data_IF_121382817085
#
_entry.id   IF_121382817085
#
_cell.length_a   1.000
_cell.length_b   1.000
_cell.length_c   1.000
_cell.angle_alpha   90.00
_cell.angle_beta   90.00
_cell.angle_gamma   90.00
#
_symmetry.space_group_name_H-M   'P 1'
#
loop_
_entity.id
_entity.type
_entity.pdbx_description
1 polymer ?
#
# COMPACT_ATOMS: atom_id res chain seq x y z
N UNK A 1 20.13 14.46 23.70
CA UNK A 1 21.21 13.58 24.12
C UNK A 1 21.27 12.70 24.84
N UNK A 2 21.80 13.82 26.11
CA UNK A 2 21.60 13.60 27.43
C UNK A 2 20.94 12.56 28.21
N UNK A 3 19.55 12.74 27.90
CA UNK A 3 18.31 12.30 28.70
C UNK A 3 18.18 10.68 28.70
N UNK A 4 18.47 10.32 27.51
CA UNK A 4 18.40 8.59 27.17
C UNK A 4 19.34 7.65 27.97
N UNK A 5 20.79 7.99 27.83
CA UNK A 5 21.77 7.51 28.46
C UNK A 5 21.24 7.01 30.39
N UNK A 6 21.13 8.57 30.71
CA UNK A 6 20.78 7.81 31.90
C UNK A 6 19.66 7.40 32.58
N UNK A 7 19.01 7.31 31.65
CA UNK A 7 17.21 6.43 32.02
C UNK A 7 17.67 5.34 31.73
N UNK A 8 18.18 4.59 30.66
CA UNK A 8 18.92 3.25 29.80
C UNK A 8 19.72 2.84 31.08
N UNK A 9 20.94 3.69 31.73
CA UNK A 9 20.94 3.02 32.46
C UNK A 9 20.20 3.40 34.32
N UNK A 10 19.84 3.64 34.56
CA UNK A 10 19.39 3.13 35.42
C UNK A 10 17.85 2.10 35.61
N UNK A 11 17.68 1.91 34.41
CA UNK A 11 16.52 1.00 34.17
C UNK A 11 17.60 -0.46 34.25
N UNK A 12 18.47 -0.57 33.66
CA UNK A 12 19.43 -1.46 33.97
C UNK A 12 19.69 -1.45 35.64
N UNK A 13 19.69 -0.88 35.64
CA UNK A 13 19.96 -0.58 37.86
C UNK A 13 19.37 -1.15 38.26
N UNK A 14 17.77 -0.35 37.71
CA UNK A 14 16.81 -1.18 38.76
C UNK A 14 16.13 -2.66 38.47
N UNK A 15 16.66 -2.57 37.39
CA UNK A 15 16.04 -4.28 36.91
C UNK A 15 17.28 -5.59 37.37
N UNK A 16 18.21 -4.94 37.40
CA UNK A 16 19.17 -5.90 38.31
C UNK A 16 19.52 -5.88 39.91
N UNK A 17 18.52 -5.11 40.62
CA UNK A 17 18.50 -5.03 41.89
C UNK A 17 19.97 -3.70 42.35
N UNK A 18 20.19 -2.90 41.74
CA UNK A 18 21.41 -2.45 42.06
C UNK A 18 21.20 -0.80 42.78
N UNK A 19 22.10 -0.80 43.46
CA UNK A 19 22.20 0.81 44.12
C UNK A 19 23.44 1.57 43.40
N UNK A 20 22.86 2.99 43.47
CA UNK A 20 23.99 3.80 42.50
C UNK A 20 25.54 3.18 42.55
N UNK A 21 25.29 3.03 43.98
CA UNK A 21 27.43 3.08 44.60
C UNK A 21 27.54 1.55 44.15
N UNK A 22 26.84 0.63 43.81
CA UNK A 22 27.15 -0.95 43.22
C UNK A 22 27.36 -1.45 41.72
N UNK A 23 26.83 0.00 40.66
CA UNK A 23 26.69 0.47 39.53
C UNK A 23 27.97 1.28 39.49
N UNK A 24 28.70 2.15 40.37
CA UNK A 24 29.69 2.91 39.86
C UNK A 24 30.90 1.81 40.45
N UNK A 25 30.77 1.05 40.86
CA UNK A 25 31.77 -0.26 41.43
C UNK A 25 31.88 -0.52 40.38
N UNK A 26 30.96 -1.52 39.46
CA UNK A 26 31.08 -2.09 38.29
C UNK A 26 31.63 -1.42 36.90
N UNK A 27 31.60 0.21 37.21
CA UNK A 27 31.79 0.65 36.12
C UNK A 27 33.65 1.66 36.34
N UNK A 28 33.84 1.77 37.59
CA UNK A 28 35.09 1.60 38.05
C UNK A 28 35.48 3.30 38.31
N UNK A 29 33.50 3.66 38.85
CA UNK A 29 33.62 5.33 38.66
C UNK A 29 32.93 5.73 39.75
N UNK A 30 32.53 7.26 39.84
CA UNK A 30 32.30 7.61 41.57
C UNK A 30 30.30 7.33 41.08
N UNK A 31 29.82 7.21 42.50
CA UNK A 31 28.30 6.88 42.62
C UNK A 31 27.63 8.49 42.10
N UNK A 32 28.40 9.64 42.48
CA UNK A 32 27.92 11.01 42.21
C UNK A 32 28.61 11.20 40.38
N UNK A 33 29.19 10.31 39.85
CA UNK A 33 28.89 10.35 37.89
C UNK A 33 27.81 9.46 38.03
N UNK A 34 27.30 8.29 38.53
CA UNK A 34 26.24 7.54 38.30
C UNK A 34 24.90 8.35 38.51
N UNK A 35 24.98 9.35 39.64
CA UNK A 35 23.86 10.04 40.03
C UNK A 35 23.71 11.19 38.74
N UNK A 36 24.59 11.90 38.58
CA UNK A 36 24.80 13.17 37.82
C UNK A 36 24.02 12.69 36.14
N UNK A 37 24.46 11.15 35.62
CA UNK A 37 24.54 10.59 34.38
C UNK A 37 22.38 10.36 34.39
N UNK A 38 22.22 9.54 35.26
CA UNK A 38 21.09 9.13 35.45
C UNK A 38 20.05 10.57 35.70
N UNK A 39 20.40 11.80 35.72
CA UNK A 39 19.54 13.18 36.11
C UNK A 39 20.09 14.07 35.01
N UNK A 40 20.60 12.66 33.49
CA UNK A 40 20.59 13.92 32.49
C UNK A 40 21.92 14.81 32.24
N UNK A 41 22.47 14.96 33.50
CA UNK A 41 23.66 15.71 33.83
C UNK A 41 25.24 15.02 33.05
N UNK A 42 25.85 16.11 32.29
CA UNK A 42 27.39 15.60 31.35
C UNK A 42 27.25 14.22 31.16
N UNK A 43 28.15 13.98 30.39
CA UNK A 43 28.65 12.43 29.81
C UNK A 43 29.52 11.99 30.18
N UNK A 44 29.25 10.60 30.71
CA UNK A 44 30.54 9.62 30.44
C UNK A 44 32.25 10.16 29.73
N UNK A 45 32.89 9.75 29.56
CA UNK A 45 34.01 9.84 29.00
C UNK A 45 34.10 8.66 27.91
N UNK A 46 34.60 8.63 26.65
CA UNK A 46 34.93 7.26 25.97
C UNK A 46 35.05 6.11 26.29
N UNK A 47 35.78 5.64 27.59
CA UNK A 47 36.59 4.55 27.70
C UNK A 47 35.37 4.59 28.77
N UNK A 48 34.41 5.07 29.84
CA UNK A 48 33.33 4.44 30.42
C UNK A 48 32.02 4.19 29.64
N UNK A 49 32.10 5.22 28.32
CA UNK A 49 30.62 4.84 27.55
C UNK A 49 31.17 3.17 26.57
N UNK A 50 32.00 3.28 26.30
CA UNK A 50 32.27 1.63 25.68
C UNK A 50 32.09 0.24 26.83
N UNK A 51 32.50 1.05 28.12
CA UNK A 51 31.72 -0.50 29.38
C UNK A 51 30.29 0.16 29.69
N UNK A 52 29.66 0.92 29.33
CA UNK A 52 28.36 1.03 29.71
C UNK A 52 27.75 0.44 28.67
N UNK A 53 28.40 0.38 27.19
CA UNK A 53 28.31 -0.33 25.85
C UNK A 53 27.77 -1.89 26.19
N UNK A 54 28.82 -2.09 27.06
CA UNK A 54 29.26 -3.56 27.02
C UNK A 54 28.19 -4.24 28.18
N UNK A 55 27.95 -2.69 29.43
CA UNK A 55 27.37 -4.06 30.29
C UNK A 55 25.95 -3.69 30.43
N UNK A 56 25.35 -2.96 29.61
CA UNK A 56 23.95 -3.00 28.44
C UNK A 56 23.81 -4.00 27.68
N UNK A 57 24.90 -4.88 27.45
CA UNK A 57 24.50 -5.13 25.82
C UNK A 57 24.40 -4.83 24.50
N UNK A 58 25.19 -3.58 24.31
CA UNK A 58 24.19 -2.69 23.02
C UNK A 58 24.99 -1.90 22.67
N UNK A 59 25.40 -1.87 20.76
CA UNK A 59 26.43 -0.96 20.52
C UNK A 59 25.97 0.59 20.85
N UNK A 60 27.72 0.74 21.24
CA UNK A 60 27.73 2.19 21.80
C UNK A 60 26.73 3.16 20.12
N UNK A 61 27.32 3.02 19.72
CA UNK A 61 26.24 4.14 18.62
C UNK A 61 24.81 4.14 19.27
N UNK A 62 23.82 3.39 19.80
CA UNK A 62 22.89 3.04 20.66
C UNK A 62 23.01 4.40 21.42
N UNK A 63 23.87 4.00 22.01
CA UNK A 63 24.16 4.86 23.55
C UNK A 63 24.35 6.38 23.08
N UNK A 64 24.83 6.73 22.09
CA UNK A 64 25.73 8.40 21.54
C UNK A 64 24.22 8.78 20.85
N UNK A 65 23.85 7.94 19.52
CA UNK A 65 22.72 8.36 19.20
C UNK A 65 20.94 7.65 19.65
N UNK A 66 20.52 9.08 19.95
CA UNK A 66 19.05 8.81 20.21
C UNK A 66 18.44 8.30 18.92
N UNK A 67 17.76 6.87 18.58
CA UNK A 67 17.21 6.82 17.75
C UNK A 67 15.66 6.95 18.16
N UNK A 68 15.39 7.45 18.44
CA UNK A 68 13.41 7.87 18.62
C UNK A 68 13.02 7.01 17.41
N UNK A 69 12.04 6.03 18.64
CA UNK A 69 11.72 5.06 17.47
C UNK A 69 10.73 6.01 16.19
N UNK A 70 10.97 4.88 14.52
CA UNK A 70 10.91 5.86 13.97
C UNK A 70 9.51 5.49 13.84
N UNK A 71 8.68 6.54 13.41
CA UNK A 71 7.08 6.70 13.09
C UNK A 71 6.70 5.94 12.13
N UNK A 72 7.73 5.33 10.98
CA UNK A 72 7.75 4.68 9.73
C UNK A 72 8.69 4.23 9.38
N UNK A 73 9.04 2.91 9.01
CA UNK A 73 10.47 2.46 7.93
C UNK A 73 10.08 2.64 6.59
N UNK A 74 11.24 3.71 5.92
CA UNK A 74 11.42 3.97 4.49
C UNK A 74 12.49 3.43 3.57
N UNK A 75 11.82 2.63 2.72
CA UNK A 75 12.92 1.82 1.96
C UNK A 75 12.79 2.53 0.34
N UNK A 76 14.02 3.29 -0.23
CA UNK A 76 14.09 3.85 -1.57
C UNK A 76 15.00 3.22 -2.67
N UNK A 77 14.86 2.80 -3.90
CA UNK A 77 15.40 2.15 -4.38
C UNK A 77 16.81 3.53 -4.57
N UNK A 78 18.01 3.30 -5.10
CA UNK A 78 19.02 3.83 -5.60
C UNK A 78 19.03 3.68 -6.82
N UNK A 79 18.43 2.57 -7.95
CA UNK A 79 18.11 2.51 -9.24
C UNK A 79 17.20 3.61 -9.65
N UNK A 80 17.42 4.41 -10.29
CA UNK A 80 16.45 5.88 -11.28
C UNK A 80 15.75 4.80 -12.25
N UNK A 81 15.01 5.20 -12.89
CA UNK A 81 14.62 5.64 -14.46
C UNK A 81 13.87 6.90 -14.74
N UNK A 82 13.86 7.42 -15.63
CA UNK A 82 13.55 9.16 -15.79
C UNK A 82 13.25 9.66 -14.88
N UNK A 83 14.80 9.91 -13.86
CA UNK A 83 14.89 10.24 -12.49
C UNK A 83 14.08 10.03 -11.26
N UNK A 84 13.36 9.35 -11.60
CA UNK A 84 12.17 8.83 -10.37
C UNK A 84 13.11 7.31 -9.84
N UNK A 85 12.91 7.32 -8.66
CA UNK A 85 13.01 6.05 -8.21
C UNK A 85 12.25 4.87 -8.64
N UNK A 86 12.75 3.56 -8.83
CA UNK A 86 12.34 2.60 -9.59
C UNK A 86 11.55 1.76 -8.18
N UNK A 87 11.97 1.48 -7.12
CA UNK A 87 11.29 1.29 -5.78
C UNK A 87 11.13 2.36 -4.96
N UNK A 88 9.95 2.49 -3.98
CA UNK A 88 9.93 3.45 -2.76
C UNK A 88 8.73 2.64 -1.96
N UNK A 89 9.22 2.37 -0.69
CA UNK A 89 8.21 1.42 -0.09
C UNK A 89 8.49 2.33 1.27
N UNK A 90 7.07 2.35 1.76
CA UNK A 90 7.13 3.24 3.22
C UNK A 90 6.08 2.77 4.27
N UNK A 91 6.56 1.83 5.34
CA UNK A 91 5.59 0.73 6.13
C UNK A 91 5.69 1.84 7.53
N UNK A 92 4.33 1.97 8.27
CA UNK A 92 4.07 2.79 9.23
C UNK A 92 4.45 1.75 10.06
N UNK A 93 5.27 1.85 11.30
CA UNK A 93 5.31 1.81 12.91
C UNK A 93 4.05 1.26 13.76
N UNK A 94 3.22 0.62 13.34
CA UNK A 94 2.04 1.09 13.60
C UNK A 94 1.84 0.42 14.88
N UNK A 95 2.38 -0.18 16.03
CA UNK A 95 2.92 -0.04 17.21
C UNK A 95 3.13 1.13 17.66
N UNK A 96 3.87 1.48 17.17
CA UNK A 96 4.67 3.08 17.76
C UNK A 96 3.48 3.91 17.53
N UNK A 97 3.45 3.87 16.80
CA UNK A 97 1.55 4.99 16.22
C UNK A 97 0.27 4.87 17.59
N UNK A 98 0.27 3.62 17.66
CA UNK A 98 -0.80 2.81 18.49
C UNK A 98 -0.60 3.26 19.99
N UNK A 99 0.57 3.17 20.35
CA UNK A 99 1.02 3.69 21.66
C UNK A 99 1.25 5.11 21.88
N UNK A 100 1.71 6.10 20.88
CA UNK A 100 1.44 7.40 20.91
C UNK A 100 0.21 8.16 20.93
N UNK A 101 -0.69 7.52 20.11
CA UNK A 101 -1.58 8.26 19.55
C UNK A 101 -2.71 8.04 21.29
N UNK A 102 -3.38 9.17 21.55
CA UNK A 102 -4.46 9.07 22.53
C UNK A 102 -5.82 9.05 22.17
N UNK A 103 -6.51 9.67 21.34
CA UNK A 103 -7.25 9.36 20.51
C UNK A 103 -7.52 9.15 18.85
N UNK A 104 -8.55 8.32 18.25
CA UNK A 104 -8.77 8.29 17.15
C UNK A 104 -8.36 9.24 16.34
N UNK A 105 -8.43 10.65 17.01
CA UNK A 105 -8.28 11.63 15.73
C UNK A 105 -6.93 12.08 15.91
N UNK A 106 -6.08 11.88 17.21
CA UNK A 106 -4.82 11.68 16.73
C UNK A 106 -3.79 10.78 16.00
N UNK A 107 -4.31 9.49 16.24
CA UNK A 107 -4.28 8.17 15.06
C UNK A 107 -4.20 8.90 14.08
N UNK A 108 -5.56 9.31 13.31
CA UNK A 108 -5.84 9.68 11.83
C UNK A 108 -4.84 10.68 11.88
N UNK A 109 -4.57 12.18 12.52
CA UNK A 109 -3.98 13.11 12.24
C UNK A 109 -2.04 12.60 12.30
N UNK A 110 -1.66 11.72 12.98
CA UNK A 110 -0.26 11.49 12.67
C UNK A 110 -0.47 10.61 11.56
N UNK A 111 -1.00 9.52 10.50
CA UNK A 111 -1.05 8.83 9.84
C UNK A 111 -1.11 10.07 8.83
N UNK A 112 -1.90 10.99 8.25
CA UNK A 112 -2.16 11.81 7.79
C UNK A 112 -0.41 12.87 7.42
N UNK A 113 0.08 13.08 8.49
CA UNK A 113 1.82 13.09 8.63
C UNK A 113 3.28 12.50 7.57
N UNK A 114 2.31 11.33 7.48
CA UNK A 114 3.36 10.65 6.63
C UNK A 114 3.98 11.03 5.42
N UNK A 115 5.05 10.64 4.71
CA UNK A 115 4.87 11.19 3.51
C UNK A 115 4.36 10.37 2.38
N UNK A 116 4.61 10.84 1.17
CA UNK A 116 4.29 10.18 0.28
C UNK A 116 5.32 9.45 -0.27
N UNK A 117 5.12 8.32 -0.92
CA UNK A 117 5.73 7.50 -1.58
C UNK A 117 5.54 7.98 -2.73
N UNK A 118 7.21 7.65 -3.61
CA UNK A 118 7.06 8.50 -4.61
C UNK A 118 8.40 7.23 -5.89
N UNK A 119 7.60 6.54 -6.91
CA UNK A 119 8.47 5.78 -7.41
C UNK A 119 7.74 4.71 -8.92
N UNK A 120 8.27 4.32 -9.23
CA UNK A 120 8.10 3.42 -10.64
C UNK A 120 6.97 2.46 -9.77
N UNK A 121 7.58 1.78 -9.02
CA UNK A 121 6.75 0.88 -7.94
C UNK A 121 6.77 1.79 -6.64
N UNK A 122 5.10 1.96 -5.95
CA UNK A 122 5.38 2.81 -4.76
C UNK A 122 4.54 2.14 -3.73
N UNK A 123 4.45 1.50 -2.77
CA UNK A 123 3.60 1.11 -1.48
C UNK A 123 3.46 2.00 -0.27
N UNK A 124 2.94 2.41 0.49
CA UNK A 124 2.65 2.84 1.65
C UNK A 124 1.28 3.14 1.71
N UNK A 125 1.27 3.97 2.79
CA UNK A 125 -0.88 4.78 2.96
C UNK A 125 -1.10 5.69 2.04
N UNK A 126 0.33 6.94 1.20
CA UNK A 126 0.03 7.65 0.63
C UNK A 126 0.95 7.55 -0.50
N UNK A 127 0.47 6.89 -1.48
CA UNK A 127 1.32 6.28 -2.55
C UNK A 127 1.23 7.07 -4.13
N UNK A 128 2.37 7.63 -5.05
CA UNK A 128 2.28 7.81 -5.76
C UNK A 128 3.43 7.29 -6.75
N UNK A 129 2.82 7.17 -7.77
CA UNK A 129 3.62 6.12 -8.89
C UNK A 129 2.93 5.20 -10.20
N UNK A 130 4.10 5.01 -11.08
CA UNK A 130 3.42 4.06 -11.93
C UNK A 130 2.26 2.65 -11.91
N UNK A 131 2.91 2.15 -10.94
CA UNK A 131 2.42 1.21 -10.40
C UNK A 131 1.86 1.24 -8.69
N UNK A 132 1.53 1.74 -8.22
CA UNK A 132 0.68 2.55 -6.92
C UNK A 132 0.08 1.22 -5.85
N UNK A 133 0.21 1.25 -5.06
CA UNK A 133 -0.30 0.36 -3.80
C UNK A 133 -0.34 1.24 -2.34
N UNK A 134 -2.02 1.73 -1.88
CA UNK A 134 -1.89 2.14 -0.88
C UNK A 134 -3.25 2.18 -0.10
N UNK A 135 -3.37 3.23 0.75
CA UNK A 135 -4.95 3.49 1.65
C UNK A 135 -5.21 4.54 0.01
N UNK A 136 -4.58 5.53 -0.17
CA UNK A 136 -4.97 6.48 -0.64
C UNK A 136 -3.38 5.95 -1.75
N UNK A 137 -3.69 6.13 -3.17
CA UNK A 137 -3.05 5.70 -4.13
C UNK A 137 -3.28 6.61 -5.47
N UNK A 138 -2.03 6.89 -6.22
CA UNK A 138 -2.71 7.26 -7.47
C UNK A 138 -1.19 6.80 -8.49
N UNK A 139 -1.90 6.64 -9.86
CA UNK A 139 -0.69 6.18 -10.69
C UNK A 139 -1.37 5.50 -11.98
N UNK A 140 -0.80 4.76 -12.52
CA UNK A 140 -1.00 4.47 -14.09
C UNK A 140 -1.63 2.94 -13.86
N UNK A 141 -1.25 2.27 -12.67
CA UNK A 141 -1.97 1.01 -11.82
C UNK A 141 -2.24 1.28 -10.70
N UNK A 142 -3.01 1.92 -10.49
CA UNK A 142 -3.65 2.06 -8.59
C UNK A 142 -4.54 0.88 -7.96
N UNK A 143 -3.80 0.88 -6.84
CA UNK A 143 -4.92 -0.33 -6.17
C UNK A 143 -4.91 0.63 -4.29
N UNK A 144 -5.71 0.48 -3.80
CA UNK A 144 -6.16 1.03 -2.88
C UNK A 144 -7.63 1.10 -2.00
N UNK A 145 -7.80 1.93 -1.07
CA UNK A 145 -9.29 2.12 -0.88
C UNK A 145 -9.90 3.43 -1.20
N UNK A 146 -9.05 4.60 -1.50
CA UNK A 146 -9.04 5.11 -2.76
C UNK A 146 -7.92 5.28 -3.71
N UNK A 147 -8.46 5.23 -5.27
CA UNK A 147 -7.51 5.24 -6.41
C UNK A 147 -7.96 6.30 -7.23
N UNK A 148 -6.74 7.10 -7.81
CA UNK A 148 -6.63 7.71 -8.92
C UNK A 148 -5.82 7.11 -10.09
N UNK A 149 -6.34 6.45 -11.16
CA UNK A 149 -5.26 6.13 -12.41
C UNK A 149 -5.54 5.76 -14.06
N UNK A 150 -5.16 5.34 -14.94
CA UNK A 150 -5.46 4.75 -16.16
C UNK A 150 -6.12 3.66 -15.26
N UNK A 151 -5.77 2.73 -15.16
CA UNK A 151 -6.39 1.47 -14.41
C UNK A 151 -6.42 1.86 -13.20
N UNK A 152 -7.00 1.67 -12.72
CA UNK A 152 -7.54 2.10 -10.86
C UNK A 152 -8.40 0.89 -9.95
N UNK A 153 -8.25 -0.09 -9.08
CA UNK A 153 -9.06 -0.53 -8.35
C UNK A 153 -8.89 -0.28 -6.84
N UNK A 154 -10.23 -0.02 -6.43
CA UNK A 154 -10.48 0.15 -5.27
C UNK A 154 -11.66 0.67 -4.51
N UNK A 155 -11.95 0.74 -3.46
CA UNK A 155 -13.10 0.98 -2.69
C UNK A 155 -14.40 1.79 -3.46
N UNK A 156 -13.33 3.25 -3.34
CA UNK A 156 -13.34 4.57 -4.60
C UNK A 156 -12.90 4.02 -5.61
N UNK A 157 -12.44 4.52 -6.96
CA UNK A 157 -12.31 4.24 -7.57
C UNK A 157 -12.01 4.93 -8.77
N UNK A 158 -11.46 6.08 -9.49
CA UNK A 158 -11.39 6.85 -10.60
C UNK A 158 -10.73 6.72 -11.65
N UNK A 159 -10.85 6.34 -12.94
CA UNK A 159 -9.98 6.11 -13.70
C UNK A 159 -10.03 6.28 -15.42
N UNK A 160 -9.40 6.01 -16.35
CA UNK A 160 -10.01 5.60 -17.40
C UNK A 160 -10.69 3.94 -17.51
N UNK A 161 -10.31 3.50 -16.72
CA UNK A 161 -11.08 1.97 -16.43
C UNK A 161 -10.52 2.00 -15.09
N UNK A 162 -11.91 1.60 -14.31
CA UNK A 162 -12.39 1.71 -12.55
C UNK A 162 -12.92 0.59 -12.35
N UNK A 163 -12.27 -0.19 -11.14
CA UNK A 163 -13.11 -1.26 -10.07
C UNK A 163 -13.00 -0.86 -9.45
N UNK A 164 -14.18 -0.84 -8.51
CA UNK A 164 -14.65 -0.51 -7.02
C UNK A 164 -16.02 -0.76 -6.45
N UNK A 165 -16.21 -0.26 -5.35
CA UNK A 165 -18.23 -0.21 -5.08
C UNK A 165 -18.60 1.21 -5.39
N UNK A 166 -17.40 2.21 -5.32
CA UNK A 166 -17.66 3.30 -6.38
C UNK A 166 -16.61 3.34 -7.30
N UNK A 167 -16.98 3.56 -8.68
CA UNK A 167 -16.22 3.73 -10.04
C UNK A 167 -16.53 4.93 -10.40
N UNK A 168 -15.45 5.42 -11.13
CA UNK A 168 -16.13 6.63 -12.02
C UNK A 168 -14.75 6.34 -12.71
N UNK A 169 -15.25 6.43 -14.09
CA UNK A 169 -14.33 5.85 -15.39
C UNK A 169 -14.53 6.70 -16.73
N UNK A 170 -13.98 7.27 -17.22
CA UNK A 170 -13.98 7.85 -18.74
C UNK A 170 -14.12 6.79 -19.79
N UNK A 171 -13.64 5.82 -19.19
CA UNK A 171 -13.73 4.26 -20.61
C UNK A 171 -14.71 3.44 -19.88
N UNK A 172 -14.06 2.45 -19.07
CA UNK A 172 -15.02 1.15 -18.31
C UNK A 172 -15.01 1.24 -16.93
N UNK A 173 -16.50 1.08 -16.35
CA UNK A 173 -16.67 1.63 -15.13
C UNK A 173 -17.22 0.32 -14.54
N UNK A 174 -16.79 -0.36 -13.86
CA UNK A 174 -17.29 -1.28 -12.97
C UNK A 174 -17.55 -1.34 -11.70
N UNK A 175 -18.71 -1.51 -10.82
CA UNK A 175 -19.10 -1.75 -9.15
C UNK A 175 -20.51 -1.32 -8.71
N UNK A 176 -20.83 -1.61 -7.32
CA UNK A 176 -21.91 -1.34 -6.97
C UNK A 176 -22.42 -0.07 -7.72
N UNK A 177 -21.69 1.27 -7.62
CA UNK A 177 -22.33 2.54 -8.50
C UNK A 177 -21.00 2.66 -9.20
N UNK A 178 -21.38 2.50 -10.68
CA UNK A 178 -20.50 2.61 -11.89
C UNK A 178 -20.98 4.24 -12.77
N UNK A 179 -19.91 4.82 -12.89
CA UNK A 179 -19.83 5.71 -13.77
C UNK A 179 -19.49 5.73 -14.90
N UNK A 180 -19.62 6.35 -16.18
CA UNK A 180 -19.04 6.24 -16.90
C UNK A 180 -19.14 5.94 -18.27
N UNK A 181 -18.12 5.44 -19.01
CA UNK A 181 -18.88 5.28 -20.82
C UNK A 181 -19.14 3.80 -20.97
N UNK A 182 -18.32 2.71 -20.49
CA UNK A 182 -19.00 1.39 -20.56
C UNK A 182 -18.89 1.41 -19.07
N UNK A 183 -20.26 0.62 -18.69
CA UNK A 183 -20.28 0.70 -17.28
C UNK A 183 -21.31 -1.12 -17.13
N UNK A 184 -20.78 -1.36 -16.01
CA UNK A 184 -21.22 -3.21 -15.46
C UNK A 184 -21.66 -3.13 -13.93
N UNK A 185 -22.53 -2.67 -13.37
CA UNK A 185 -22.72 -2.22 -12.14
C UNK A 185 -24.04 -2.48 -11.40
N UNK A 186 -24.69 -2.12 -10.41
CA UNK A 186 -26.04 -2.32 -9.34
C UNK A 186 -26.69 -1.32 -10.15
N UNK A 187 -25.79 0.19 -9.80
CA UNK A 187 -26.55 1.11 -10.14
C UNK A 187 -25.73 1.99 -11.38
N UNK A 188 -25.73 1.92 -12.31
CA UNK A 188 -24.96 2.71 -13.68
C UNK A 188 -25.55 3.59 -14.23
N UNK A 189 -24.65 4.32 -14.73
CA UNK A 189 -24.88 6.00 -15.04
C UNK A 189 -23.77 5.73 -16.39
N UNK A 190 -24.14 5.59 -17.76
CA UNK A 190 -23.38 5.97 -18.83
C UNK A 190 -23.66 5.97 -20.71
N UNK A 191 -22.44 5.55 -21.28
CA UNK A 191 -23.34 5.44 -22.47
C UNK A 191 -23.76 3.76 -22.66
N UNK A 192 -23.06 3.23 -22.37
CA UNK A 192 -23.03 1.84 -22.73
C UNK A 192 -23.16 1.02 -21.91
N UNK A 193 -23.78 0.10 -20.68
CA UNK A 193 -24.10 -0.50 -19.72
C UNK A 193 -24.99 -1.92 -19.96
N UNK A 194 -24.15 -2.71 -18.88
CA UNK A 194 -25.60 -3.31 -18.07
C UNK A 194 -25.33 -3.38 -16.55
N UNK A 195 -26.89 -3.47 -15.91
CA UNK A 195 -26.74 -2.68 -14.96
C UNK A 195 -28.10 -3.12 -14.23
N UNK A 196 -28.37 -3.30 -12.76
CA UNK A 196 -29.72 -4.05 -11.84
C UNK A 196 -30.60 -2.66 -12.15
N UNK A 197 -30.11 -0.99 -11.90
CA UNK A 197 -30.71 -0.02 -12.36
C UNK A 197 -29.57 0.85 -13.27
N UNK A 198 -29.99 1.31 -14.46
CA UNK A 198 -29.43 1.79 -15.44
C UNK A 198 -29.48 3.11 -15.87
N UNK A 199 -29.05 3.92 -15.99
CA UNK A 199 -29.04 5.08 -17.00
C UNK A 199 -28.44 5.31 -18.04
N UNK A 200 -28.42 5.12 -19.52
CA UNK A 200 -27.75 4.68 -20.44
C UNK A 200 -28.21 4.90 -21.75
N UNK A 201 -27.66 5.20 -22.76
CA UNK A 201 -27.88 5.51 -24.20
C UNK A 201 -28.06 3.80 -24.58
N UNK A 202 -27.23 2.93 -24.70
CA UNK A 202 -27.56 1.98 -24.84
C UNK A 202 -27.56 0.75 -23.82
N UNK A 203 -28.29 -0.05 -23.73
CA UNK A 203 -27.67 -1.00 -22.50
C UNK A 203 -28.92 -2.34 -22.20
N UNK A 204 -28.54 -3.09 -21.17
CA UNK A 204 -29.51 -4.43 -20.88
C UNK A 204 -29.30 -4.19 -19.31
N UNK A 205 -30.73 -3.76 -18.48
CA UNK A 205 -31.13 -4.04 -17.26
C UNK A 205 -32.38 -4.12 -16.72
N UNK A 206 -32.67 -4.49 -15.39
CA UNK A 206 -33.57 -4.67 -14.83
C UNK A 206 -35.06 -3.28 -14.79
N UNK A 207 -34.42 -2.60 -14.29
CA UNK A 207 -34.62 -0.85 -14.36
C UNK A 207 -33.78 -0.06 -14.79
N UNK A 208 -34.18 0.58 -16.31
CA UNK A 208 -33.46 1.13 -17.06
C UNK A 208 -34.18 2.21 -17.88
N UNK A 209 -33.45 3.78 -17.93
CA UNK A 209 -34.03 4.77 -18.51
C UNK A 209 -32.60 5.00 -19.86
N UNK A 210 -33.82 4.76 -21.14
CA UNK A 210 -32.44 5.52 -21.93
C UNK A 210 -33.26 5.12 -23.43
N UNK A 211 -32.21 5.41 -24.71
CA UNK A 211 -32.96 5.32 -25.98
C UNK A 211 -32.74 3.53 -26.59
N UNK A 212 -32.34 3.38 -26.04
CA UNK A 212 -31.81 1.49 -26.72
C UNK A 212 -31.76 0.79 -25.55
N UNK A 213 -32.55 0.73 -24.69
CA UNK A 213 -32.55 -0.62 -23.52
C UNK A 213 -33.55 -1.14 -23.57
N UNK A 214 -32.94 -2.77 -22.92
CA UNK A 214 -33.89 -3.77 -23.11
C UNK A 214 -33.77 -3.97 -21.64
N UNK A 215 -35.09 -4.51 -21.41
CA UNK A 215 -35.29 -4.81 -19.79
C UNK A 215 -35.17 -6.29 -19.44
N UNK A 216 -34.59 -6.77 -18.56
CA UNK A 216 -34.20 -8.27 -18.78
C UNK A 216 -35.78 -8.80 -18.06
N UNK A 217 -36.42 -9.57 -18.46
CA UNK A 217 -37.51 -10.42 -18.01
C UNK A 217 -37.64 -10.67 -16.40
N UNK A 218 -38.22 -10.35 -15.67
CA UNK A 218 -38.10 -10.81 -14.26
C UNK A 218 -38.70 -12.00 -13.27
N UNK A 219 -39.01 -13.09 -14.86
CA UNK A 219 -39.42 -14.48 -14.72
C UNK A 219 -37.83 -15.11 -14.35
N UNK A 220 -37.96 -15.16 -12.88
CA UNK A 220 -36.40 -15.88 -12.31
C UNK A 220 -36.10 -17.36 -12.44
N UNK A 221 -36.36 -18.35 -13.84
CA UNK A 221 -36.14 -19.53 -14.41
C UNK A 221 -34.94 -19.29 -15.27
N UNK A 222 -35.28 -18.05 -16.35
CA UNK A 222 -34.12 -17.66 -17.25
C UNK A 222 -32.81 -17.94 -17.36
N UNK A 223 -31.78 -19.23 -16.88
CA UNK A 223 -30.33 -18.97 -16.43
C UNK A 223 -29.92 -18.02 -17.93
N UNK A 224 -30.76 -17.87 -19.06
CA UNK A 224 -29.99 -17.22 -20.34
C UNK A 224 -30.85 -15.97 -20.52
N UNK A 225 -31.32 -15.29 -19.32
CA UNK A 225 -32.53 -14.04 -19.46
C UNK A 225 -31.13 -12.98 -20.08
N UNK A 226 -30.24 -12.76 -19.74
CA UNK A 226 -28.98 -11.49 -20.06
C UNK A 226 -28.84 -12.02 -21.77
N UNK A 227 -28.73 -13.06 -22.23
CA UNK A 227 -27.94 -13.51 -23.40
C UNK A 227 -29.23 -13.37 -24.28
N UNK A 228 -30.57 -13.58 -24.16
CA UNK A 228 -31.79 -13.27 -24.74
C UNK A 228 -31.48 -12.13 -24.80
N UNK A 229 -31.92 -11.25 -23.73
CA UNK A 229 -32.05 -9.28 -23.64
C UNK A 229 -30.86 -8.76 -24.25
N UNK A 230 -29.26 -9.50 -24.51
CA UNK A 230 -28.49 -8.62 -25.54
C UNK A 230 -28.96 -9.16 -26.92
N UNK A 231 -29.34 -9.80 -27.32
CA UNK A 231 -29.87 -10.88 -28.32
C UNK A 231 -31.03 -9.64 -29.18
N UNK A 232 -31.84 -9.52 -28.28
CA UNK A 232 -32.72 -8.61 -28.65
C UNK A 232 -32.44 -7.26 -28.71
N UNK A 233 -30.85 -6.42 -28.03
CA UNK A 233 -30.57 -5.55 -28.73
C UNK A 233 -29.74 -5.27 -29.58
N UNK A 234 -29.46 -6.55 -30.13
CA UNK A 234 -28.67 -6.75 -31.63
C UNK A 234 -29.39 -6.75 -32.52
N UNK A 235 -31.18 -6.79 -32.32
CA UNK A 235 -32.15 -6.88 -33.57
C UNK A 235 -32.67 -5.56 -33.63
N UNK A 236 -32.31 -4.88 -32.75
CA UNK A 236 -32.89 -3.01 -32.84
C UNK A 236 -32.03 -2.43 -33.51
N UNK A 237 -32.22 -1.07 -33.74
CA UNK A 237 -31.74 -0.46 -34.99
C UNK A 237 -30.95 0.36 -34.18
N UNK A 238 -29.64 0.10 -33.58
CA UNK A 238 -28.50 0.77 -33.25
C UNK A 238 -28.03 1.37 -33.92
N UNK A 239 -27.36 2.37 -33.96
CA UNK A 239 -26.39 3.22 -34.72
C UNK A 239 -25.36 2.37 -35.13
N UNK A 240 -24.57 2.37 -36.54
CA UNK A 240 -23.84 1.34 -37.26
C UNK A 240 -22.56 1.34 -35.99
N UNK A 241 -22.27 3.04 -35.60
CA UNK A 241 -20.80 2.86 -35.08
C UNK A 241 -20.94 2.27 -33.93
N UNK A 242 -21.92 2.28 -32.73
CA UNK A 242 -21.64 1.85 -31.67
C UNK A 242 -21.75 0.26 -32.05
N UNK A 243 -22.46 -0.54 -32.92
CA UNK A 243 -22.61 -1.56 -33.36
C UNK A 243 -21.43 -2.16 -33.47
N UNK A 244 -20.61 -2.27 -34.65
CA UNK A 244 -19.40 -2.13 -35.09
C UNK A 244 -18.08 -1.91 -34.38
N UNK A 245 -18.32 -0.58 -33.28
CA UNK A 245 -16.85 -0.43 -32.54
C UNK A 245 -16.98 -0.67 -31.21
N UNK A 246 -18.40 -1.55 -30.57
CA UNK A 246 -18.44 -1.93 -29.16
C UNK A 246 -19.31 -3.35 -28.90
N UNK A 247 -20.41 -3.58 -29.65
CA UNK A 247 -21.40 -4.47 -29.61
C UNK A 247 -20.23 -5.74 -30.12
N UNK A 248 -20.18 -5.51 -31.49
CA UNK A 248 -19.42 -7.00 -32.39
C UNK A 248 -18.30 -7.21 -31.34
N UNK A 249 -17.29 -6.37 -30.87
CA UNK A 249 -15.98 -6.79 -30.44
C UNK A 249 -15.94 -7.15 -28.86
N UNK A 250 -17.17 -7.10 -28.39
CA UNK A 250 -17.69 -7.62 -26.86
C UNK A 250 -18.38 -9.40 -27.20
N UNK A 251 -19.04 -8.88 -28.22
CA UNK A 251 -19.77 -10.41 -28.70
C UNK A 251 -18.59 -11.24 -28.86
N UNK A 252 -17.87 -10.76 -30.28
CA UNK A 252 -16.82 -11.54 -30.15
C UNK A 252 -16.55 -11.91 -28.79
N UNK A 253 -15.67 -11.28 -27.85
CA UNK A 253 -14.88 -11.66 -26.48
C UNK A 253 -15.75 -12.49 -25.64
N UNK A 254 -17.14 -12.71 -25.61
CA UNK A 254 -17.95 -13.58 -25.00
C UNK A 254 -18.41 -15.24 -25.86
N UNK A 255 -18.27 -14.71 -27.08
CA UNK A 255 -18.45 -15.90 -27.73
C UNK A 255 -17.12 -16.86 -27.65
N UNK A 256 -16.08 -16.27 -27.79
CA UNK A 256 -14.63 -16.91 -27.85
C UNK A 256 -14.15 -17.37 -26.89
N UNK A 257 -14.13 -18.86 -26.48
CA UNK A 257 -13.60 -18.93 -24.99
C UNK A 257 -12.05 -18.46 -24.84
N UNK A 258 -11.55 -18.48 -26.44
CA UNK A 258 -10.02 -19.01 -26.51
C UNK A 258 -9.36 -16.85 -26.41
N UNK A 259 -10.08 -15.84 -26.62
CA UNK A 259 -9.93 -14.34 -26.08
C UNK A 259 -9.87 -14.20 -24.67
N UNK A 260 -11.07 -15.20 -23.85
CA UNK A 260 -11.13 -15.00 -22.64
C UNK A 260 -9.75 -15.65 -21.77
N UNK A 261 -9.41 -16.71 -22.26
CA UNK A 261 -8.14 -17.53 -21.77
C UNK A 261 -6.59 -17.10 -22.05
N UNK A 262 -6.69 -16.20 -22.78
CA UNK A 262 -5.75 -15.53 -23.67
C UNK A 262 -5.67 -14.06 -22.71
N UNK A 263 -6.28 -13.46 -22.56
CA UNK A 263 -6.19 -12.32 -21.63
C UNK A 263 -6.34 -12.83 -20.38
N UNK A 264 -6.56 -13.41 -19.34
CA UNK A 264 -6.60 -14.13 -18.38
C UNK A 264 -5.15 -14.58 -18.60
N UNK A 265 -4.49 -15.43 -19.32
CA UNK A 265 -2.95 -15.76 -19.18
C UNK A 265 -2.08 -14.40 -19.49
N UNK A 266 -2.42 -13.60 -19.99
CA UNK A 266 -1.40 -12.04 -20.69
C UNK A 266 -1.71 -11.39 -18.86
N UNK A 267 -2.82 -11.22 -18.22
CA UNK A 267 -2.86 -10.29 -16.71
C UNK A 267 -2.47 -11.47 -15.81
N UNK A 268 -2.00 -12.33 -15.68
CA UNK A 268 -1.24 -13.77 -15.01
C UNK A 268 0.26 -13.76 -15.13
N UNK A 269 0.85 -13.64 -16.61
CA UNK A 269 1.62 -12.98 -16.86
C UNK A 269 2.37 -11.87 -16.68
N UNK A 270 1.13 -10.62 -16.31
CA UNK A 270 2.00 -9.40 -16.04
C UNK A 270 2.32 -9.60 -14.70
N UNK A 271 1.22 -9.90 -13.38
CA UNK A 271 1.25 -10.21 -12.26
C UNK A 271 2.16 -11.23 -11.77
N UNK A 272 2.62 -12.33 -12.77
CA UNK A 272 4.40 -13.14 -12.21
C UNK A 272 5.40 -12.59 -12.65
N UNK A 273 5.49 -11.30 -13.68
CA UNK A 273 6.88 -10.18 -13.56
C UNK A 273 6.78 -9.42 -12.21
N UNK A 274 5.30 -8.94 -12.23
CA UNK A 274 5.69 -8.25 -10.67
C UNK A 274 6.05 -8.28 -10.10
N UNK A 275 5.31 -10.13 -9.85
CA UNK A 275 5.55 -10.78 -7.99
C UNK A 275 7.24 -10.95 -8.13
N UNK A 276 8.10 -11.63 -9.57
CA UNK A 276 8.95 -12.27 -9.58
C UNK A 276 10.35 -10.67 -9.25
N UNK A 277 9.86 -9.51 -9.35
CA UNK A 277 10.84 -8.03 -9.41
C UNK A 277 10.60 -8.18 -7.77
N UNK A 278 9.39 -8.10 -7.37
CA UNK A 278 9.18 -7.94 -6.07
C UNK A 278 9.89 -8.58 -5.19
N UNK A 279 10.03 -10.48 -4.99
CA UNK A 279 10.60 -11.21 -4.48
C UNK A 279 12.18 -10.89 -5.07
N UNK A 280 12.56 -10.53 -6.26
CA UNK A 280 14.02 -10.31 -6.28
C UNK A 280 13.97 -9.54 -5.44
N UNK A 281 13.51 -8.09 -5.45
CA UNK A 281 13.69 -7.07 -4.53
C UNK A 281 14.06 -7.41 -2.69
N UNK A 282 13.04 -8.30 -3.15
CA UNK A 282 13.33 -8.79 -1.34
C UNK A 282 14.33 -9.96 -0.74
N UNK A 283 14.10 -10.44 -1.66
CA UNK A 283 15.55 -11.66 -1.74
C UNK A 283 16.74 -10.89 -1.69
N UNK A 284 17.12 -9.73 -2.16
CA UNK A 284 18.19 -8.97 -2.31
C UNK A 284 18.29 -8.08 -0.81
N UNK A 285 17.26 -7.72 -0.31
CA UNK A 285 17.75 -6.97 1.00
C UNK A 285 17.36 -8.18 1.96
N UNK A 286 17.17 -9.19 2.04
CA UNK A 286 17.83 -10.16 3.28
C UNK A 286 19.20 -10.29 2.87
N UNK A 287 19.90 -10.77 1.86
CA UNK A 287 21.08 -10.74 1.56
C UNK A 287 22.43 -9.37 1.76
N UNK A 288 21.57 -8.30 1.78
CA UNK A 288 22.58 -7.42 2.58
C UNK A 288 22.14 -6.88 3.78
N UNK A 289 21.13 -7.49 4.43
CA UNK A 289 21.23 -7.66 5.67
C UNK A 289 21.42 -8.72 6.26
N UNK A 290 21.59 -9.94 5.82
CA UNK A 290 22.68 -10.90 6.39
C UNK A 290 24.08 -10.78 6.12
N UNK A 291 24.69 -10.06 5.26
CA UNK A 291 25.99 -9.37 4.83
C UNK A 291 26.54 -8.72 6.68
N UNK A 292 25.87 -7.10 6.71
CA UNK A 292 25.76 -6.95 7.27
C UNK A 292 26.14 -7.29 8.87
N UNK A 293 25.33 -8.22 9.09
CA UNK A 293 25.03 -9.18 10.75
C UNK A 293 26.10 -9.87 10.44
N UNK A 294 26.78 -10.38 9.51
CA UNK A 294 28.18 -11.32 9.73
C UNK A 294 29.09 -10.38 9.61
N UNK A 295 29.48 -9.01 9.06
CA UNK A 295 30.08 -8.18 9.39
C UNK A 295 30.67 -7.65 10.76
N UNK A 296 29.43 -7.60 11.13
CA UNK A 296 29.33 -7.16 12.98
C UNK A 296 29.63 -8.19 13.76
N UNK A 297 29.47 -9.55 13.46
CA UNK A 297 30.17 -10.72 14.10
C UNK A 297 31.62 -11.28 13.55
N UNK A 298 32.05 -10.63 12.59
CA UNK A 298 33.65 -11.28 12.11
C UNK A 298 34.34 -10.38 13.33
N UNK A 299 34.39 -8.91 13.31
CA UNK A 299 34.81 -7.97 14.11
C UNK A 299 35.34 -8.35 15.62
N UNK A 300 34.21 -9.81 16.00
CA UNK A 300 34.28 -9.69 17.51
C UNK A 300 35.85 -11.26 17.65
N UNK A 301 36.20 -11.80 16.37
CA UNK A 301 37.26 -12.93 16.81
C UNK A 301 38.49 -12.21 16.18
N UNK A 302 39.01 -10.98 16.54
CA UNK A 302 40.39 -10.53 16.68
C UNK A 302 40.71 -10.04 17.66
#
# INVERSE_FOLDING_TARGET
MQENLGKQLKEYRVKNHLTQKELAVILHVTDKAISKWERGGGFPDIETMVQIAKLLKMPIEDLLYYRKEPLYFEYRSQRMWLNVALMHILIPNIFFIWKTAVSIKDFFHILNHLPWTKGWFSLGIKAKGCLSLGIVSFGLLSIGVFSIGIIAIATASFGLIAIGNLSIAAGGAIGNVAIGTLVIGNIGLGLIGIANVLVAHVGVANIGFGTFLIAIPSNGQDHYAVQTAIQQLLNQEIPIQIKELIVRPLLTFMHEPIYIIIFVLLVLLVMGMILSMVLYGVLKLKKDHMSYKYSLNGDKNV
#
